data_IF_121841206154
#
_entry.id   IF_121841206154
#
_cell.length_a   1.000
_cell.length_b   1.000
_cell.length_c   1.000
_cell.angle_alpha   90.00
_cell.angle_beta   90.00
_cell.angle_gamma   90.00
#
_symmetry.space_group_name_H-M   'P 1'
#
loop_
_entity.id
_entity.type
_entity.pdbx_description
1 polymer ?
#
# COMPACT_ATOMS: atom_id res chain seq x y z
N UNK A 1 -27.06 -17.72 4.25
CA UNK A 1 -25.82 -17.72 3.56
C UNK A 1 -25.58 -16.07 3.24
N UNK A 2 -25.56 -15.22 3.39
CA UNK A 2 -25.23 -13.42 3.10
C UNK A 2 -23.87 -13.56 2.10
N UNK A 3 -24.19 -13.34 0.72
CA UNK A 3 -23.43 -12.77 0.28
C UNK A 3 -22.70 -11.43 0.24
N UNK A 4 -22.28 -10.86 0.68
CA UNK A 4 -21.61 -9.69 0.83
C UNK A 4 -20.85 -9.42 -0.37
N UNK A 5 -21.81 -9.38 -1.35
CA UNK A 5 -21.49 -8.69 -2.42
C UNK A 5 -20.36 -7.08 -2.76
N UNK A 6 -19.24 -6.80 -2.54
CA UNK A 6 -18.53 -5.78 -2.33
C UNK A 6 -18.80 -5.00 -3.69
N UNK A 7 -19.25 -3.81 -3.49
CA UNK A 7 -20.30 -3.00 -4.59
C UNK A 7 -19.07 -2.76 -5.94
N UNK A 8 -18.17 -2.88 -6.32
CA UNK A 8 -17.44 -2.60 -7.28
C UNK A 8 -17.28 -4.19 -8.14
N UNK A 9 -17.23 -4.09 -8.86
CA UNK A 9 -17.39 -5.37 -9.90
C UNK A 9 -15.89 -5.74 -10.31
N UNK A 10 -15.31 -6.91 -10.18
CA UNK A 10 -14.26 -7.30 -10.24
C UNK A 10 -13.65 -7.08 -11.35
N UNK A 11 -14.06 -6.60 -12.44
CA UNK A 11 -13.57 -5.47 -13.62
C UNK A 11 -12.37 -4.14 -12.44
N UNK A 12 -13.19 -3.68 -12.11
CA UNK A 12 -12.91 -2.53 -11.19
C UNK A 12 -11.78 -3.02 -10.12
N UNK A 13 -11.78 -4.00 -9.54
CA UNK A 13 -10.88 -4.21 -8.42
C UNK A 13 -9.50 -4.57 -9.49
N UNK A 14 -9.71 -5.23 -10.52
CA UNK A 14 -8.40 -5.64 -11.71
C UNK A 14 -7.96 -4.56 -11.70
N UNK A 15 -8.44 -3.51 -12.81
CA UNK A 15 -7.95 -2.23 -12.65
C UNK A 15 -7.47 -1.57 -11.76
N UNK A 16 -7.62 -1.29 -10.17
CA UNK A 16 -7.02 -1.12 -9.15
C UNK A 16 -5.84 -1.55 -9.06
N UNK A 17 -5.63 -3.04 -9.36
CA UNK A 17 -4.48 -4.07 -9.14
C UNK A 17 -3.31 -3.70 -10.05
N UNK A 18 -4.16 -3.58 -11.39
CA UNK A 18 -3.02 -3.11 -12.70
C UNK A 18 -2.44 -1.46 -12.65
N UNK A 19 -3.39 -0.12 -12.03
CA UNK A 19 -3.17 1.01 -11.50
C UNK A 19 -1.32 0.89 -10.77
N UNK A 20 -1.80 -0.13 -9.49
CA UNK A 20 -0.72 -0.42 -8.55
C UNK A 20 0.52 -1.09 -9.06
N UNK A 21 0.49 -1.82 -10.22
CA UNK A 21 1.58 -2.85 -10.77
C UNK A 21 2.24 -1.58 -11.99
N UNK A 22 1.68 -1.12 -12.46
CA UNK A 22 1.85 0.51 -13.69
C UNK A 22 2.72 1.25 -12.63
N UNK A 23 2.91 1.87 -11.23
CA UNK A 23 3.33 2.58 -10.31
C UNK A 23 4.69 1.78 -10.62
N UNK A 24 4.70 0.62 -9.89
CA UNK A 24 5.83 -0.38 -9.10
C UNK A 24 6.56 -1.09 -10.79
N UNK A 25 6.18 -0.76 -11.69
CA UNK A 25 7.24 -0.92 -13.15
C UNK A 25 8.21 0.10 -12.96
N UNK A 26 7.84 1.51 -12.38
CA UNK A 26 9.23 2.42 -12.12
C UNK A 26 10.27 2.13 -11.37
N UNK A 27 10.36 0.67 -10.70
CA UNK A 27 11.43 0.75 -9.85
C UNK A 27 12.77 0.17 -10.60
N UNK A 28 13.91 0.59 -10.27
CA UNK A 28 15.19 0.32 -10.75
C UNK A 28 15.35 -1.40 -11.31
N UNK A 29 16.40 -1.58 -12.34
CA UNK A 29 16.77 -3.22 -12.30
C UNK A 29 17.05 -3.84 -11.52
N UNK A 30 17.64 -3.61 -10.91
CA UNK A 30 17.89 -4.14 -9.15
C UNK A 30 16.87 -4.50 -8.21
N UNK A 31 16.21 -3.65 -8.18
CA UNK A 31 14.42 -3.97 -7.67
C UNK A 31 13.86 -4.85 -8.13
N UNK A 32 12.90 -5.13 -7.05
CA UNK A 32 12.27 -6.94 -7.33
C UNK A 32 10.67 -6.31 -6.92
N UNK A 33 9.57 -5.74 -7.06
CA UNK A 33 8.56 -5.68 -7.24
C UNK A 33 7.52 -7.13 -7.17
N UNK A 34 6.76 -7.78 -6.53
CA UNK A 34 6.01 -8.56 -6.88
C UNK A 34 4.43 -8.45 -6.01
N UNK A 35 3.66 -9.37 -6.60
CA UNK A 35 2.17 -9.34 -6.31
C UNK A 35 2.52 -10.65 -5.30
N UNK A 36 2.41 -10.55 -3.78
CA UNK A 36 2.34 -11.21 -3.17
C UNK A 36 1.20 -11.96 -2.75
N UNK A 37 -0.14 -11.59 -2.52
CA UNK A 37 -1.40 -12.22 -2.83
C UNK A 37 -2.59 -10.92 -2.69
N UNK A 38 -3.61 -11.75 -3.31
CA UNK A 38 -4.60 -10.70 -3.14
C UNK A 38 -4.58 -9.53 -3.85
N UNK A 39 -4.72 -7.55 -2.84
CA UNK A 39 -4.27 -6.77 -2.99
C UNK A 39 -3.20 -6.18 -2.55
N UNK A 40 -2.26 -7.43 -1.99
CA UNK A 40 -1.14 -7.04 -1.30
C UNK A 40 0.46 -7.10 -2.39
N UNK A 41 1.29 -6.17 -2.63
CA UNK A 41 2.61 -6.41 -3.09
C UNK A 41 3.57 -5.76 -2.22
N UNK A 42 4.58 -6.63 -2.53
CA UNK A 42 6.15 -6.15 -2.17
C UNK A 42 7.13 -5.75 -2.79
N UNK A 43 8.04 -4.93 -2.06
CA UNK A 43 9.26 -4.05 -3.42
C UNK A 43 10.30 -4.57 -2.12
N UNK A 44 11.20 -5.17 -2.91
CA UNK A 44 12.67 -5.41 -2.24
C UNK A 44 12.97 -4.11 -3.09
N UNK A 45 14.15 -4.06 -2.18
CA UNK A 45 14.88 -2.57 -2.68
C UNK A 45 16.72 -2.41 -2.02
N UNK A 46 17.32 -3.67 -3.02
CA UNK A 46 18.60 -3.91 -2.68
C UNK A 46 19.55 -2.30 -2.48
N UNK A 47 20.28 -2.78 -2.04
CA UNK A 47 21.56 -1.26 -1.67
C UNK A 47 21.40 -0.02 -1.28
N UNK A 48 19.73 0.06 -0.22
CA UNK A 48 19.62 1.26 0.13
C UNK A 48 19.01 0.98 1.75
N UNK A 49 19.53 2.66 1.82
CA UNK A 49 18.81 2.54 3.63
C UNK A 49 17.74 2.96 3.70
N UNK A 50 17.52 2.68 5.00
CA UNK A 50 16.27 3.49 5.40
C UNK A 50 15.31 4.60 5.34
N UNK A 51 16.21 5.78 5.28
CA UNK A 51 15.49 6.98 4.54
C UNK A 51 15.67 6.47 2.81
N UNK A 52 16.01 6.20 1.85
CA UNK A 52 16.07 6.09 1.08
C UNK A 52 14.53 5.17 0.55
N UNK A 53 14.51 4.15 1.48
CA UNK A 53 13.37 3.02 1.33
C UNK A 53 12.27 4.02 1.67
N UNK A 54 12.03 4.81 2.79
CA UNK A 54 10.53 5.62 3.08
C UNK A 54 10.49 6.32 1.73
N UNK A 55 11.62 7.21 1.04
CA UNK A 55 11.39 8.19 0.38
C UNK A 55 10.58 7.30 -0.82
N UNK A 56 10.91 6.01 -1.43
CA UNK A 56 10.46 5.20 -2.57
C UNK A 56 9.01 5.05 -1.83
N UNK A 57 8.90 4.84 -0.70
CA UNK A 57 7.06 4.22 -0.24
C UNK A 57 6.43 5.45 -0.80
N UNK A 58 7.00 7.03 -0.47
CA UNK A 58 6.13 8.01 -0.11
C UNK A 58 6.10 8.54 -1.26
N UNK A 59 6.92 8.18 -2.29
CA UNK A 59 6.82 8.38 -3.96
C UNK A 59 5.99 7.23 -4.66
N UNK A 60 5.67 5.81 -4.23
CA UNK A 60 4.66 4.99 -4.72
C UNK A 60 3.26 5.91 -4.23
N UNK A 61 3.03 6.21 -2.63
CA UNK A 61 1.89 6.64 -2.41
C UNK A 61 1.14 7.74 -3.51
N UNK A 62 2.27 8.47 -3.67
CA UNK A 62 1.71 10.30 -4.27
C UNK A 62 1.30 9.64 -5.58
N UNK A 63 2.11 8.71 -6.12
CA UNK A 63 1.53 8.55 -7.67
C UNK A 63 1.10 7.77 -7.84
N UNK A 64 0.63 6.91 -6.88
CA UNK A 64 -1.11 6.24 -6.44
C UNK A 64 -2.38 7.01 -6.60
N UNK A 65 -1.92 7.79 -5.45
CA UNK A 65 -2.98 9.45 -5.25
C UNK A 65 -3.06 10.36 -5.78
N UNK A 66 -2.20 10.50 -6.98
CA UNK A 66 -2.65 11.53 -7.15
C UNK A 66 -2.47 10.97 -9.54
N UNK A 67 -2.86 10.29 -10.11
CA UNK A 67 -2.92 9.29 -11.07
C UNK A 67 -4.30 9.78 -11.84
N UNK A 68 -5.10 10.60 -11.28
CA UNK A 68 -6.16 11.42 -11.95
C UNK A 68 -7.06 10.27 -12.25
N UNK A 69 -7.13 9.49 -11.79
CA UNK A 69 -7.91 8.42 -12.36
C UNK A 69 -9.14 7.63 -11.02
N UNK A 70 -10.36 7.52 -11.70
CA UNK A 70 -11.40 7.51 -11.02
C UNK A 70 -11.34 5.77 -10.81
N UNK A 71 -11.66 5.60 -9.88
CA UNK A 71 -11.77 5.57 -8.19
C UNK A 71 -10.69 6.13 -7.46
N UNK A 72 -10.78 6.96 -7.00
CA UNK A 72 -9.24 7.32 -6.17
C UNK A 72 -9.06 6.57 -5.42
N UNK A 73 -7.36 5.88 -5.47
CA UNK A 73 -7.09 4.78 -5.20
C UNK A 73 -6.12 5.40 -3.85
N UNK A 74 -5.82 4.82 -2.83
CA UNK A 74 -4.68 4.71 -1.74
C UNK A 74 -3.79 3.35 -1.52
N UNK A 75 -2.57 3.88 -1.01
CA UNK A 75 -2.35 2.22 -0.30
C UNK A 75 -1.79 2.71 0.91
N UNK A 76 -1.28 1.41 1.88
CA UNK A 76 -0.69 1.82 2.83
C UNK A 76 1.03 1.03 2.86
N UNK A 77 1.90 1.42 3.36
CA UNK A 77 2.94 0.92 2.73
C UNK A 77 3.98 0.69 3.85
N UNK A 78 4.42 -0.57 4.69
CA UNK A 78 5.21 -0.48 5.55
C UNK A 78 6.39 -0.84 5.40
N UNK A 79 7.50 -0.26 5.85
CA UNK A 79 8.82 -0.74 5.68
C UNK A 79 9.53 -1.23 6.37
N UNK A 80 10.57 -2.03 6.43
CA UNK A 80 11.16 -3.02 7.43
C UNK A 80 12.56 -2.94 6.18
N UNK A 81 13.66 -2.88 6.79
CA UNK A 81 15.05 -2.91 6.76
C UNK A 81 16.44 -4.00 7.38
N UNK A 82 16.76 -4.64 6.63
CA UNK A 82 17.60 -5.70 6.67
C UNK A 82 19.40 -4.90 7.06
N UNK A 83 19.99 -5.37 7.82
CA UNK A 83 19.77 -6.44 8.95
C UNK A 83 18.94 -5.50 10.33
N UNK A 84 18.71 -4.35 10.78
CA UNK A 84 18.20 -3.61 11.86
C UNK A 84 16.65 -4.12 12.10
N UNK A 85 15.99 -4.47 11.38
CA UNK A 85 14.57 -5.32 11.51
C UNK A 85 14.29 -6.75 11.93
N UNK A 86 15.46 -7.43 11.37
CA UNK A 86 15.74 -8.59 11.19
C UNK A 86 16.83 -9.16 10.03
N UNK A 87 17.17 -10.32 11.09
CA UNK A 87 17.94 -10.84 9.86
C UNK A 87 17.55 -11.73 8.99
N UNK A 88 16.48 -12.33 8.92
CA UNK A 88 15.02 -13.14 8.67
C UNK A 88 14.21 -12.92 7.66
N UNK A 89 13.54 -13.44 6.62
CA UNK A 89 12.43 -12.74 6.22
C UNK A 89 11.50 -12.37 6.61
N UNK A 90 11.27 -13.84 7.48
CA UNK A 90 9.45 -13.74 8.21
C UNK A 90 9.65 -12.19 9.49
N UNK A 91 11.04 -12.10 9.73
CA UNK A 91 11.07 -10.74 10.81
C UNK A 91 10.91 -9.20 10.21
N UNK A 92 11.92 -9.26 8.65
CA UNK A 92 11.61 -8.09 7.73
C UNK A 92 9.75 -8.39 7.39
N UNK A 93 9.23 -9.32 6.55
CA UNK A 93 8.14 -9.31 7.02
C UNK A 93 6.86 -8.74 7.79
N UNK A 94 7.36 -9.27 9.00
CA UNK A 94 6.27 -8.94 9.84
C UNK A 94 6.25 -7.34 10.32
N UNK A 95 7.57 -6.81 10.74
CA UNK A 95 8.36 -5.47 10.84
C UNK A 95 7.48 -4.82 9.79
N UNK A 96 7.44 -5.07 8.59
CA UNK A 96 6.57 -4.12 7.52
C UNK A 96 5.53 -4.06 7.60
N UNK A 97 4.38 -5.52 7.81
CA UNK A 97 3.31 -5.65 7.99
C UNK A 97 2.55 -4.53 9.48
N UNK A 98 3.48 -5.11 10.52
CA UNK A 98 2.83 -4.18 11.63
C UNK A 98 3.04 -2.82 11.54
N UNK A 99 4.06 -2.53 10.83
CA UNK A 99 4.10 -0.75 10.39
C UNK A 99 3.19 -0.29 9.66
N UNK A 100 2.65 -0.97 8.24
CA UNK A 100 1.52 -0.92 7.26
C UNK A 100 0.10 -0.91 8.25
N UNK A 101 -0.03 -1.59 9.45
CA UNK A 101 -1.27 -2.02 9.79
C UNK A 101 -1.22 -0.32 11.02
N UNK A 102 -0.09 -0.06 11.48
CA UNK A 102 -0.08 0.99 12.37
C UNK A 102 -0.78 2.18 11.64
N UNK A 103 0.11 2.37 10.69
CA UNK A 103 -0.87 3.01 9.22
C UNK A 103 -2.21 3.35 9.01
N UNK A 104 -2.40 2.14 9.07
CA UNK A 104 -3.85 1.84 8.43
C UNK A 104 -5.31 2.07 9.57
N UNK A 105 -4.34 1.48 10.74
CA UNK A 105 -5.00 1.81 12.23
C UNK A 105 -5.52 3.36 12.30
N UNK A 106 -4.34 4.01 11.92
CA UNK A 106 -4.35 5.49 12.01
C UNK A 106 -5.26 6.45 11.30
N UNK A 107 -5.17 5.64 9.98
CA UNK A 107 -5.53 6.40 9.10
C UNK A 107 -7.32 6.29 9.31
N UNK A 108 -7.92 5.07 9.73
CA UNK A 108 -8.72 4.21 9.62
C UNK A 108 -9.69 5.23 11.13
N UNK A 109 -8.93 5.64 12.22
CA UNK A 109 -8.76 6.67 12.89
C UNK A 109 -9.50 7.89 12.94
N UNK A 110 -8.72 8.37 12.20
CA UNK A 110 -8.72 9.77 11.53
C UNK A 110 -10.17 10.18 10.14
N UNK A 111 -10.57 8.92 9.83
CA UNK A 111 -11.83 8.84 8.94
C UNK A 111 -13.06 8.82 9.96
N UNK A 112 -13.11 7.88 10.87
CA UNK A 112 -13.97 7.78 11.54
C UNK A 112 -14.03 8.96 12.73
N UNK A 113 -13.17 9.86 12.93
CA UNK A 113 -13.38 11.17 13.85
C UNK A 113 -13.61 12.12 13.24
N UNK A 114 -13.68 12.49 11.32
CA UNK A 114 -14.43 13.19 10.76
C UNK A 114 -15.78 13.05 10.77
N UNK A 115 -16.51 14.50 11.37
CA UNK A 115 -17.83 14.58 11.71
C UNK A 115 -18.46 14.65 10.26
N UNK A 116 -19.51 13.47 10.34
CA UNK A 116 -19.98 12.44 9.53
C UNK A 116 -21.31 14.37 8.91
N UNK A 117 -20.81 14.70 8.33
CA UNK A 117 -21.82 15.58 7.70
C UNK A 117 -23.90 15.35 7.53
N UNK A 118 -23.97 15.64 8.55
CA UNK A 118 -25.60 15.24 8.07
C UNK A 118 -25.48 16.02 7.37
N UNK A 119 -26.14 15.25 5.78
CA UNK A 119 -27.12 16.03 4.25
C UNK A 119 -28.70 15.93 5.03
N UNK A 120 -28.61 17.26 5.81
CA UNK A 120 -29.95 17.68 6.06
C UNK A 120 -30.68 18.35 4.67
N UNK A 121 -31.08 17.71 3.95
CA UNK A 121 -32.46 18.58 3.48
C UNK A 121 -33.40 17.68 2.66
#
# INVERSE_FOLDING_TARGET
MEANQRPYGHLTGSHALCRVADVLSFCRDIDTAARYGGDEFAVVLPEIGAEAANQVAQRICDSIANDGMEPLLSVSIGVAVYPHDGERMEALLRKADAAMYAMKTKKRELFDARPRVACQT
#
